data_IF_260878278821
#
_entry.id   IF_260878278821
#
_cell.length_a   1.000
_cell.length_b   1.000
_cell.length_c   1.000
_cell.angle_alpha   90.00
_cell.angle_beta   90.00
_cell.angle_gamma   90.00
#
_symmetry.space_group_name_H-M   'P 1'
#
loop_
_entity.id
_entity.type
_entity.pdbx_description
1 polymer ?
#
# COMPACT_ATOMS: atom_id res chain seq x y z
N UNK A 1 19.34 15.16 8.05
CA UNK A 1 18.06 15.48 8.22
C UNK A 1 17.67 14.41 8.54
N UNK A 2 17.03 14.37 9.49
CA UNK A 2 16.38 12.53 9.98
C UNK A 2 14.99 12.27 9.61
N UNK A 3 14.44 10.76 9.45
CA UNK A 3 13.25 10.50 9.18
C UNK A 3 11.97 11.51 9.23
N UNK A 4 12.21 11.52 10.85
CA UNK A 4 10.93 12.53 11.52
C UNK A 4 11.13 13.68 11.02
N UNK A 5 12.30 14.44 10.52
CA UNK A 5 11.88 15.85 10.13
C UNK A 5 11.31 15.70 8.73
N UNK A 6 11.69 14.44 8.20
CA UNK A 6 11.01 14.74 6.52
C UNK A 6 9.01 14.24 6.79
N UNK A 7 8.87 13.59 8.12
CA UNK A 7 7.60 13.41 8.33
C UNK A 7 6.73 14.74 8.49
N UNK A 8 7.74 15.20 9.36
CA UNK A 8 6.94 16.62 10.22
C UNK A 8 6.64 17.69 8.94
N UNK A 9 7.24 17.35 7.68
CA UNK A 9 7.66 18.38 6.34
C UNK A 9 6.07 17.92 5.44
N UNK A 10 5.44 16.76 5.73
CA UNK A 10 4.86 16.01 5.08
C UNK A 10 5.13 15.39 4.07
N UNK A 11 6.37 14.66 4.23
CA UNK A 11 6.72 13.49 3.54
C UNK A 11 5.21 12.09 3.47
N UNK A 12 5.52 11.94 2.27
CA UNK A 12 4.59 10.47 1.85
C UNK A 12 5.31 9.33 2.78
N UNK A 13 4.82 8.74 3.60
CA UNK A 13 5.65 7.21 3.41
C UNK A 13 4.75 6.49 2.77
N UNK A 14 5.41 5.47 2.45
CA UNK A 14 4.66 4.22 1.34
C UNK A 14 5.59 2.98 2.16
N UNK A 15 4.67 1.91 2.20
CA UNK A 15 4.72 0.55 2.43
C UNK A 15 4.49 0.27 1.36
N UNK A 16 5.28 -0.71 0.61
CA UNK A 16 5.43 -1.32 -0.24
C UNK A 16 5.77 -3.05 0.10
N UNK A 17 4.26 -3.53 -0.48
CA UNK A 17 4.52 -5.57 -0.13
C UNK A 17 4.37 -5.64 -1.91
N UNK A 18 5.20 -6.67 -2.34
CA UNK A 18 5.72 -7.46 -3.37
C UNK A 18 5.04 -9.03 -3.12
N UNK A 19 3.72 -8.81 -3.97
CA UNK A 19 2.74 -10.15 -3.72
C UNK A 19 2.32 -11.60 -4.57
N UNK A 20 2.65 -12.56 -4.74
CA UNK A 20 2.16 -13.69 -5.65
C UNK A 20 1.26 -13.20 -6.48
N UNK A 21 0.14 -12.85 -5.61
CA UNK A 21 -1.27 -12.79 -6.30
C UNK A 21 -2.29 -12.07 -4.95
N UNK A 22 -3.48 -11.97 -5.14
CA UNK A 22 -4.60 -11.20 -5.04
C UNK A 22 -4.95 -11.70 -3.39
N UNK A 23 -4.37 -12.80 -3.12
CA UNK A 23 -4.94 -13.81 -1.70
C UNK A 23 -3.69 -13.34 -0.65
N UNK A 24 -2.39 -13.34 -1.50
CA UNK A 24 -1.34 -12.69 0.04
C UNK A 24 -1.15 -11.23 -0.30
N UNK A 25 -1.53 -10.69 -0.98
CA UNK A 25 -2.13 -8.67 -1.10
C UNK A 25 -3.09 -8.78 0.02
N UNK A 26 -3.84 -9.72 0.30
CA UNK A 26 -5.03 -9.38 0.81
C UNK A 26 -4.37 -9.49 2.47
N UNK A 27 -3.69 -10.76 2.46
CA UNK A 27 -3.36 -11.08 4.14
C UNK A 27 -2.10 -10.44 4.42
N UNK A 28 -1.53 -9.50 3.31
CA UNK A 28 -0.70 -8.32 3.87
C UNK A 28 -0.59 -6.98 4.16
N UNK A 29 -2.06 -6.75 3.93
CA UNK A 29 -2.92 -6.10 4.16
C UNK A 29 -3.82 -5.53 4.99
N UNK A 30 -4.46 -7.17 5.38
CA UNK A 30 -5.27 -7.19 6.26
C UNK A 30 -5.30 -6.58 7.84
N UNK A 31 -3.81 -6.75 8.47
CA UNK A 31 -3.52 -5.79 9.72
C UNK A 31 -3.67 -4.77 9.96
N UNK A 32 -3.63 -3.43 8.61
CA UNK A 32 -3.57 -2.35 8.36
C UNK A 32 -5.31 -1.84 7.83
N UNK A 33 -6.11 -2.69 7.94
CA UNK A 33 -7.75 -2.48 7.51
C UNK A 33 -8.41 -1.38 8.86
N UNK A 34 -7.45 -1.32 9.87
CA UNK A 34 -7.65 -0.35 11.18
C UNK A 34 -7.64 1.00 10.32
N UNK A 35 -6.79 1.56 10.04
CA UNK A 35 -6.33 2.93 9.45
C UNK A 35 -7.09 3.32 7.79
N UNK A 36 -7.96 2.21 7.27
CA UNK A 36 -8.81 2.64 5.94
C UNK A 36 -9.20 1.56 5.40
N UNK A 37 -9.97 1.22 4.43
CA UNK A 37 -10.45 0.77 3.47
C UNK A 37 -9.68 0.20 2.41
N UNK A 38 -9.77 -1.53 2.06
CA UNK A 38 -8.63 -1.80 0.67
C UNK A 38 -9.47 -1.12 -0.24
N UNK A 39 -8.34 -0.25 -1.21
CA UNK A 39 -8.87 0.32 -2.33
C UNK A 39 -7.69 -0.29 -3.75
N UNK A 40 -8.61 -0.92 -4.61
CA UNK A 40 -8.20 -1.95 -5.92
C UNK A 40 -7.87 -0.67 -6.77
N UNK A 41 -6.64 -0.60 -7.71
CA UNK A 41 -6.29 0.52 -8.52
C UNK A 41 -5.21 -0.85 -9.08
N UNK A 42 -5.98 -0.89 -10.97
CA UNK A 42 -5.16 -1.44 -11.88
C UNK A 42 -4.09 -0.03 -12.48
N UNK A 43 -3.05 -0.74 -12.46
CA UNK A 43 -1.55 -0.24 -13.02
C UNK A 43 -1.38 -0.15 -14.49
N UNK A 44 -1.95 -1.32 -14.89
CA UNK A 44 -1.99 -1.90 -16.46
C UNK A 44 -2.40 -3.12 -16.66
N UNK A 45 -3.00 -4.25 -18.00
CA UNK A 45 -3.75 -5.06 -17.93
C UNK A 45 -3.42 -6.36 -16.80
N UNK A 46 -1.41 -6.34 -16.81
CA UNK A 46 -0.93 -7.17 -15.74
C UNK A 46 -0.44 -6.65 -14.28
N UNK A 47 -1.12 -5.95 -14.10
CA UNK A 47 -0.87 -5.39 -12.56
C UNK A 47 -1.63 -4.97 -11.95
N UNK A 48 -2.06 -4.93 -10.32
CA UNK A 48 -2.77 -4.63 -9.65
C UNK A 48 -2.07 -4.35 -8.10
N UNK A 49 -2.97 -3.55 -7.47
CA UNK A 49 -2.26 -2.79 -6.39
C UNK A 49 -3.70 -2.13 -5.47
N UNK A 50 -3.43 -2.99 -4.21
CA UNK A 50 -4.63 -3.40 -3.14
C UNK A 50 -3.83 -2.07 -1.96
N UNK A 51 -4.61 -0.97 -1.89
CA UNK A 51 -4.16 0.44 -1.10
C UNK A 51 -5.11 0.50 0.27
N UNK A 52 -3.92 1.07 1.02
CA UNK A 52 -4.88 1.70 2.41
C UNK A 52 -4.38 3.02 2.46
N UNK A 53 -4.94 3.93 2.45
CA UNK A 53 -4.45 5.72 2.96
C UNK A 53 -5.00 5.65 4.24
N UNK A 54 -4.02 6.18 4.85
CA UNK A 54 -4.20 7.09 6.21
C UNK A 54 -3.16 8.27 5.96
N UNK A 55 -3.80 9.53 6.24
CA UNK A 55 -3.02 10.46 6.43
C UNK A 55 -1.84 10.72 5.12
N UNK A 56 -0.62 11.17 5.65
CA UNK A 56 0.64 10.95 4.74
C UNK A 56 1.17 9.20 4.78
N UNK A 57 0.26 8.49 5.07
CA UNK A 57 0.90 6.80 5.13
C UNK A 57 -0.13 6.40 4.30
N UNK A 58 1.01 5.51 3.33
CA UNK A 58 0.28 4.37 2.39
C UNK A 58 0.62 3.41 2.44
N UNK A 59 -0.39 1.91 2.84
CA UNK A 59 0.42 0.44 2.99
C UNK A 59 -0.07 0.32 1.46
N UNK A 60 0.47 -0.29 0.56
CA UNK A 60 0.61 -0.77 -1.01
C UNK A 60 0.81 -2.37 -0.80
N UNK A 61 -0.16 -3.40 -1.68
CA UNK A 61 0.05 -4.57 -1.91
C UNK A 61 -0.05 -4.65 -3.36
N UNK A 62 1.13 -4.67 -4.12
CA UNK A 62 1.60 -5.16 -5.45
C UNK A 62 1.49 -6.29 -5.78
N UNK A 63 0.72 -7.00 -6.82
CA UNK A 63 0.38 -8.74 -7.70
C UNK A 63 0.47 -8.10 -9.08
N UNK A 64 1.21 -9.28 -9.32
CA UNK A 64 0.73 -9.36 -11.15
C UNK A 64 -0.18 -10.31 -11.49
N UNK A 65 -1.16 -9.39 -12.48
CA UNK A 65 -2.04 -10.51 -12.93
C UNK A 65 -1.84 -11.85 -14.34
N UNK A 66 -1.58 -12.88 -13.77
CA UNK A 66 -1.35 -13.82 -15.17
C UNK A 66 -2.26 -13.90 -16.22
#
# INVERSE_FOLDING_TARGET
MKLEDLIAQGAKVEVLFHCDNLKEAEEKLNPYKNFGRIEMESYDSHSQWLLIKYGNIQFVAFYEVN
#
